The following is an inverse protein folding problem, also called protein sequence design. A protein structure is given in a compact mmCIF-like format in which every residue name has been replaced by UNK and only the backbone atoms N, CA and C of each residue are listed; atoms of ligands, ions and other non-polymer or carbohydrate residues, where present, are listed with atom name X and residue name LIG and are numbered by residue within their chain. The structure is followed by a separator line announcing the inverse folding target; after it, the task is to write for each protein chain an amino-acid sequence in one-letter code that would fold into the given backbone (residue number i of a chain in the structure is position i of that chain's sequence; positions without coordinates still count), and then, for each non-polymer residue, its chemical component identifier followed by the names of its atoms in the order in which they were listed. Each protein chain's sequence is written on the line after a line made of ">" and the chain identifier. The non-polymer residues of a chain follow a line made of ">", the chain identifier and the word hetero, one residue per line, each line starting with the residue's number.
data_IF_406166866506
#
_entry.id   IF_406166866506
#
_cell.length_a   1.000
_cell.length_b   1.000
_cell.length_c   1.000
_cell.angle_alpha   90.00
_cell.angle_beta   90.00
_cell.angle_gamma   90.00
#
_symmetry.space_group_name_H-M   'P 1'
#
loop_
_entity.id
_entity.type
_entity.pdbx_description
1 polymer ?
#
# COMPACT_ATOMS: atom_id res chain seq x y z
N UNK A 1 -9.08 -8.85 -11.56
CA UNK A 1 -9.75 -8.95 -10.01
C UNK A 1 -8.61 -8.07 -9.33
N UNK A 2 -9.36 -7.71 -8.26
CA UNK A 2 -8.49 -6.23 -7.75
C UNK A 2 -8.14 -7.32 -6.25
N UNK A 3 -6.91 -7.22 -6.24
CA UNK A 3 -6.04 -8.01 -5.40
C UNK A 3 -5.67 -7.09 -4.40
N UNK A 4 -5.83 -7.78 -2.36
CA UNK A 4 -6.13 -6.55 -1.36
C UNK A 4 -4.47 -6.37 -1.20
N UNK A 5 -3.35 -6.59 -2.01
CA UNK A 5 -2.26 -6.09 -1.22
C UNK A 5 -1.46 -4.82 -2.42
N UNK A 6 -2.25 -4.30 -3.35
CA UNK A 6 -1.99 -2.97 -3.84
C UNK A 6 -2.74 -1.97 -3.23
N UNK A 7 -1.98 -0.78 -2.65
CA UNK A 7 -2.06 0.64 -2.66
C UNK A 7 -1.38 1.74 -2.99
N UNK A 8 -2.04 3.02 -3.42
CA UNK A 8 -1.40 4.01 -4.17
C UNK A 8 -0.70 4.57 -3.39
N UNK A 9 0.33 5.51 -3.68
CA UNK A 9 1.24 6.49 -2.79
C UNK A 9 0.81 8.07 -3.43
N UNK A 10 0.06 8.68 -2.03
CA UNK A 10 0.18 10.26 -2.47
C UNK A 10 1.20 11.08 -1.72
N UNK A 11 1.49 11.98 -2.61
CA UNK A 11 2.35 13.15 -2.08
C UNK A 11 1.39 13.90 -1.15
N UNK A 12 2.23 15.03 -0.55
CA UNK A 12 1.49 16.04 0.72
C UNK A 12 0.53 16.59 -0.24
N UNK A 13 0.54 17.02 -1.68
CA UNK A 13 0.00 17.91 -2.23
C UNK A 13 -0.93 16.80 -2.95
N UNK A 14 -0.97 15.98 -2.86
CA UNK A 14 -1.86 14.85 -2.85
C UNK A 14 -2.34 14.12 -4.24
N UNK A 15 -0.75 14.44 -4.59
CA UNK A 15 -0.50 14.31 -6.01
C UNK A 15 -0.11 12.59 -5.94
N UNK A 16 -0.28 11.72 -6.99
CA UNK A 16 -0.36 10.42 -6.74
C UNK A 16 1.04 9.99 -7.59
N UNK A 17 2.21 9.35 -6.75
CA UNK A 17 3.60 9.15 -6.94
C UNK A 17 3.74 8.06 -7.10
N UNK A 18 2.95 7.43 -6.74
CA UNK A 18 3.09 5.32 -7.12
C UNK A 18 2.39 4.22 -6.29
N UNK A 19 2.57 3.28 -6.47
CA UNK A 19 1.84 2.29 -5.59
C UNK A 19 3.10 1.85 -5.00
N UNK A 20 2.45 0.59 -3.62
CA UNK A 20 3.12 -0.02 -2.98
C UNK A 20 2.31 -1.76 -3.24
N UNK A 21 3.04 -2.60 -3.30
CA UNK A 21 2.13 -3.99 -3.56
C UNK A 21 2.75 -5.21 -3.08
N UNK A 22 2.12 -6.00 -1.99
CA UNK A 22 2.69 -7.04 -1.32
C UNK A 22 1.84 -7.95 -1.84
N UNK A 23 2.43 -9.37 -1.80
CA UNK A 23 1.78 -10.72 -2.12
C UNK A 23 2.15 -11.59 -1.42
N UNK A 24 2.14 -12.60 -1.04
CA UNK A 24 2.69 -13.70 -0.83
C UNK A 24 2.04 -14.52 0.76
N UNK A 25 1.51 -13.80 1.71
CA UNK A 25 0.50 -14.44 2.65
C UNK A 25 -0.91 -14.49 1.92
N UNK A 26 -1.65 -14.62 2.80
CA UNK A 26 -3.34 -14.61 2.90
C UNK A 26 -3.72 -13.08 2.33
N UNK A 27 -4.92 -12.47 1.79
CA UNK A 27 -5.14 -11.52 1.11
C UNK A 27 -5.26 -10.74 2.01
N UNK A 28 -5.67 -11.11 3.29
CA UNK A 28 -5.68 -10.24 4.31
C UNK A 28 -4.57 -9.22 5.15
N UNK A 29 -3.53 -10.63 5.04
CA UNK A 29 -1.94 -10.12 5.44
C UNK A 29 -0.73 -8.91 4.53
N UNK A 30 -1.52 -9.44 3.14
CA UNK A 30 -0.85 -9.04 2.06
C UNK A 30 -1.29 -7.43 2.23
N UNK A 31 -2.26 -6.79 2.58
CA UNK A 31 -3.38 -5.65 2.76
C UNK A 31 -2.44 -5.11 4.37
N UNK A 32 -2.15 -5.58 5.38
CA UNK A 32 -2.09 -5.35 6.74
C UNK A 32 -0.75 -4.77 6.16
N UNK A 33 0.25 -5.72 5.35
CA UNK A 33 1.76 -5.28 5.43
C UNK A 33 1.66 -4.05 4.37
N UNK A 34 1.54 -3.81 3.43
CA UNK A 34 0.99 -3.13 2.19
C UNK A 34 0.46 -1.43 3.34
N UNK A 35 -0.57 -1.61 3.56
CA UNK A 35 -0.55 -0.22 5.13
C UNK A 35 0.40 0.38 5.98
N UNK A 36 0.92 -1.12 6.64
CA UNK A 36 2.24 -0.29 7.06
C UNK A 36 3.39 -0.12 6.82
N UNK A 37 3.66 -0.31 5.40
CA UNK A 37 4.31 0.60 4.27
C UNK A 37 4.07 1.72 4.15
N UNK A 38 2.79 2.32 3.61
CA UNK A 38 2.20 3.37 3.64
C UNK A 38 2.41 3.98 5.12
N UNK A 39 2.15 3.37 5.70
CA UNK A 39 2.06 4.44 7.48
C UNK A 39 4.01 5.12 7.39
N UNK A 40 4.53 4.22 7.36
CA UNK A 40 6.32 4.31 7.06
C UNK A 40 6.75 5.55 6.73
N UNK A 41 5.86 5.69 4.96
CA UNK A 41 6.15 7.22 4.56
C UNK A 41 5.64 8.12 5.46
N UNK A 42 5.04 8.29 6.05
CA UNK A 42 4.70 9.53 6.97
C UNK A 42 5.12 9.59 8.49
N UNK A 43 5.84 10.67 8.27
CA UNK A 43 6.43 11.34 9.46
C UNK A 43 6.42 12.74 9.18
#
# INVERSE_FOLDING_TARGET
>A
MPFPGGLPIFDRDGNLVGAIGVSGGAPSQDLEIAQAGLAALGN
#
